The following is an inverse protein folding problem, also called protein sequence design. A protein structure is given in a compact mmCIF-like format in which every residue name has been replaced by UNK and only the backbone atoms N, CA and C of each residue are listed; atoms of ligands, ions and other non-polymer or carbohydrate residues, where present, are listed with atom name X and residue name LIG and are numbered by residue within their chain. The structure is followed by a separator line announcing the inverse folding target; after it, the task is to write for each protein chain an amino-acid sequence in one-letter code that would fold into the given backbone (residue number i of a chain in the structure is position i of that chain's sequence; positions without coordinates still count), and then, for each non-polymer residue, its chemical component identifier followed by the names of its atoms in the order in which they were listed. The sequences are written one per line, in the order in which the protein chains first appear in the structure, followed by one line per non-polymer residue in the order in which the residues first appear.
data_IF_178024843764
#
_entry.id   IF_178024843764
#
_cell.length_a   1.000
_cell.length_b   1.000
_cell.length_c   1.000
_cell.angle_alpha   90.00
_cell.angle_beta   90.00
_cell.angle_gamma   90.00
#
_symmetry.space_group_name_H-M   'P 1'
#
loop_
_entity.id
_entity.type
_entity.pdbx_description
1 polymer ?
#
# COMPACT_ATOMS: atom_id res chain seq x y z
N UNK A 1 11.38 7.94 3.77
CA UNK A 1 10.39 6.54 3.97
C UNK A 1 10.31 6.15 3.14
N UNK A 2 9.85 4.64 3.59
CA UNK A 2 9.92 3.06 3.20
C UNK A 2 8.90 2.99 2.56
N UNK A 3 8.68 2.27 1.61
CA UNK A 3 6.88 1.95 1.31
C UNK A 3 7.02 0.36 0.43
N UNK A 4 6.06 -0.15 1.32
CA UNK A 4 5.74 -1.42 0.59
C UNK A 4 4.72 -1.48 -0.43
N UNK A 5 5.23 -2.03 -1.86
CA UNK A 5 4.50 -1.97 -3.24
C UNK A 5 4.13 -3.48 -3.22
N UNK A 6 2.98 -3.90 -3.50
CA UNK A 6 2.81 -5.44 -3.37
C UNK A 6 1.56 -5.28 -4.49
N UNK A 7 2.01 -5.86 -5.83
CA UNK A 7 0.86 -6.41 -6.96
C UNK A 7 1.85 -7.45 -7.75
N UNK A 8 1.08 -8.03 -8.62
CA UNK A 8 1.19 -9.42 -9.06
C UNK A 8 1.52 -8.72 -10.50
N UNK A 9 1.09 -7.73 -10.88
CA UNK A 9 1.26 -6.81 -12.04
C UNK A 9 2.60 -6.38 -12.37
N UNK A 10 3.57 -6.80 -13.12
CA UNK A 10 4.50 -6.63 -13.36
C UNK A 10 4.96 -4.54 -13.80
N UNK A 11 3.87 -4.88 -14.84
CA UNK A 11 3.84 -3.59 -15.30
C UNK A 11 3.44 -2.29 -14.75
N UNK A 12 2.25 -3.11 -13.68
CA UNK A 12 1.95 -1.71 -12.97
C UNK A 12 2.37 -1.45 -11.63
N UNK A 13 3.62 -2.19 -11.16
CA UNK A 13 4.55 -2.42 -10.37
C UNK A 13 5.71 -1.27 -10.06
N UNK A 14 6.27 -2.01 -11.61
CA UNK A 14 7.30 -1.17 -12.40
C UNK A 14 6.91 0.57 -12.09
N UNK A 15 5.85 1.33 -13.06
CA UNK A 15 5.28 2.44 -12.82
C UNK A 15 5.12 3.04 -11.76
N UNK A 16 4.44 2.08 -10.83
CA UNK A 16 4.19 2.59 -9.51
C UNK A 16 5.29 3.11 -8.68
N UNK A 17 6.25 2.45 -9.01
CA UNK A 17 8.09 2.19 -8.31
C UNK A 17 8.76 3.32 -8.77
N UNK A 18 8.37 3.85 -9.71
CA UNK A 18 8.65 5.04 -10.93
C UNK A 18 8.69 6.47 -9.89
N UNK A 19 7.11 6.18 -10.47
CA UNK A 19 6.66 7.41 -9.99
C UNK A 19 7.02 8.06 -8.19
N UNK A 20 6.69 6.84 -7.59
CA UNK A 20 7.57 7.06 -6.28
C UNK A 20 9.19 7.28 -6.10
N UNK A 21 9.44 6.45 -6.51
CA UNK A 21 11.06 6.81 -6.15
C UNK A 21 11.56 7.73 -7.09
N UNK A 22 11.15 8.57 -7.86
CA UNK A 22 11.36 9.84 -8.31
C UNK A 22 10.41 10.95 -7.40
N UNK A 23 9.73 10.55 -6.65
CA UNK A 23 9.82 11.80 -5.68
C UNK A 23 9.85 11.18 -4.17
N UNK A 24 10.95 11.55 -4.08
CA UNK A 24 12.30 10.59 -2.77
C UNK A 24 11.81 9.64 -2.05
N UNK A 25 10.67 8.68 -2.29
CA UNK A 25 10.83 7.53 -1.40
C UNK A 25 11.55 6.48 -1.83
N UNK A 26 11.86 5.73 -0.57
CA UNK A 26 12.67 4.46 -1.28
C UNK A 26 11.58 3.05 -1.21
N UNK A 27 11.03 2.56 -2.41
CA UNK A 27 10.37 1.56 -2.70
C UNK A 27 10.88 0.13 -2.73
N UNK A 28 10.23 -0.79 -1.74
CA UNK A 28 10.23 -1.79 -1.62
C UNK A 28 9.25 -2.65 -2.60
N UNK A 29 9.61 -3.78 -3.75
CA UNK A 29 8.78 -4.18 -4.46
C UNK A 29 8.77 -5.54 -3.82
N UNK A 30 7.29 -6.03 -3.76
CA UNK A 30 6.62 -7.75 -4.12
C UNK A 30 5.92 -7.67 -4.81
N UNK A 31 5.88 -9.27 -5.31
CA UNK A 31 4.74 -9.80 -6.76
C UNK A 31 3.69 -10.59 -6.04
N UNK A 32 3.75 -10.73 -5.16
CA UNK A 32 2.42 -11.45 -3.88
C UNK A 32 2.63 -11.31 -2.25
N UNK A 33 1.37 -12.04 -1.57
CA UNK A 33 1.88 -11.39 -0.24
C UNK A 33 2.78 -12.01 0.52
N UNK A 34 3.46 -13.33 0.11
CA UNK A 34 4.09 -14.10 0.81
C UNK A 34 5.48 -13.60 0.83
N UNK A 35 5.74 -12.45 -0.05
CA UNK A 35 6.95 -12.05 -0.75
C UNK A 35 7.03 -10.35 0.24
N UNK A 36 5.33 -9.98 0.56
CA UNK A 36 5.33 -8.70 1.40
C UNK A 36 5.76 -8.66 2.51
N UNK A 37 5.11 -10.32 3.03
CA UNK A 37 5.05 -10.55 4.72
C UNK A 37 7.10 -10.69 4.79
N UNK A 38 7.53 -11.20 4.07
CA UNK A 38 8.94 -11.43 3.70
C UNK A 38 9.67 -10.05 4.26
N UNK A 39 9.15 -8.97 3.34
CA UNK A 39 9.73 -7.82 3.59
C UNK A 39 9.43 -7.26 4.75
N UNK A 40 8.12 -6.97 5.23
CA UNK A 40 7.67 -6.50 6.71
C UNK A 40 8.57 -7.16 7.59
N UNK A 41 8.94 -8.15 7.40
CA UNK A 41 9.91 -8.93 8.25
C UNK A 41 11.12 -8.26 8.85
N UNK A 42 11.28 -8.11 7.64
CA UNK A 42 12.94 -7.70 7.58
C UNK A 42 13.38 -6.16 7.11
N UNK A 43 12.47 -5.32 6.79
CA UNK A 43 12.58 -4.21 6.61
C UNK A 43 11.52 -3.38 7.72
N UNK A 44 12.31 -1.56 7.79
CA UNK A 44 11.43 -1.23 8.67
C UNK A 44 10.31 -0.07 7.08
N UNK A 45 9.17 -0.61 6.79
CA UNK A 45 7.93 -0.31 6.07
C UNK A 45 7.36 1.21 6.70
N UNK A 46 7.07 2.07 6.28
CA UNK A 46 5.81 3.58 6.62
C UNK A 46 4.78 3.34 6.08
N UNK A 47 4.84 2.22 4.75
CA UNK A 47 3.41 3.09 4.08
C UNK A 47 3.34 1.51 3.34
N UNK A 48 2.48 0.86 3.65
CA UNK A 48 2.03 -0.30 2.43
C UNK A 48 1.07 -0.02 1.49
N UNK A 49 1.36 -0.35 0.18
CA UNK A 49 0.19 0.15 -0.91
C UNK A 49 0.55 -1.60 -1.51
N UNK A 50 -0.84 -2.27 -1.75
CA UNK A 50 -1.18 -3.64 -2.11
C UNK A 50 -2.94 -4.05 -2.96
N UNK A 51 -2.26 -4.30 -4.16
CA UNK A 51 -3.27 -5.08 -4.62
C UNK A 51 -4.04 -6.25 -3.61
N UNK A 52 -5.43 -6.08 -3.72
CA UNK A 52 -6.31 -7.42 -3.42
C UNK A 52 -6.18 -8.60 -3.53
N UNK A 53 -6.01 -9.00 -4.66
CA UNK A 53 -6.11 -10.21 -5.87
C UNK A 53 -4.98 -10.55 -6.45
N UNK A 54 -4.00 -11.30 -5.67
CA UNK A 54 -2.70 -11.89 -5.81
C UNK A 54 -2.83 -13.48 -5.61
N UNK A 55 -1.79 -13.85 -6.41
CA UNK A 55 -1.27 -15.48 -6.16
C UNK A 55 -0.61 -15.95 -4.73
N UNK A 56 -0.75 -16.83 -3.99
CA UNK A 56 -0.22 -17.72 -3.19
C UNK A 56 -0.50 -16.63 -1.46
N UNK A 57 -0.53 -15.46 -1.62
CA UNK A 57 -1.34 -14.70 -0.28
C UNK A 57 -2.05 -13.23 -0.94
N UNK A 58 -2.74 -13.36 -0.92
CA UNK A 58 -3.82 -12.26 -1.19
C UNK A 58 -3.67 -10.74 -0.24
N UNK A 59 -4.19 -9.77 -0.74
CA UNK A 59 -3.88 -8.48 0.31
C UNK A 59 -4.52 -8.22 1.35
N UNK A 60 -5.49 -9.05 1.57
CA UNK A 60 -6.28 -8.98 2.71
C UNK A 60 -5.63 -9.62 3.67
N UNK A 61 -4.94 -10.78 3.70
CA UNK A 61 -4.27 -11.12 4.19
C UNK A 61 -2.58 -10.65 4.76
N UNK A 62 -2.30 -10.41 3.78
CA UNK A 62 -1.00 -9.50 3.89
C UNK A 62 -1.26 -8.03 5.28
N UNK A 63 -2.44 -7.31 4.70
CA UNK A 63 -3.01 -6.68 5.66
C UNK A 63 -3.23 -7.53 7.25
N UNK A 64 -3.86 -8.73 7.49
CA UNK A 64 -4.30 -9.30 8.55
C UNK A 64 -2.52 -9.77 9.19
N UNK A 65 -1.80 -9.93 8.04
CA UNK A 65 -0.33 -10.14 8.83
C UNK A 65 0.05 -9.09 9.41
N UNK A 66 0.36 -8.07 8.59
CA UNK A 66 0.40 -6.83 9.36
C UNK A 66 0.33 -6.21 10.53
N UNK A 67 -1.04 -6.23 10.25
CA UNK A 67 -2.09 -5.87 11.90
C UNK A 67 -1.55 -6.75 12.79
N UNK A 68 -0.64 -7.91 12.95
CA UNK A 68 -0.74 -8.49 14.16
C UNK A 68 0.94 -8.58 14.55
N UNK A 69 1.65 -7.59 13.83
CA UNK A 69 2.87 -6.84 13.72
C UNK A 69 2.70 -5.57 15.14
N UNK A 70 3.32 -5.35 16.37
CA UNK A 70 2.94 -4.87 16.79
C UNK A 70 3.35 -3.42 16.17
N UNK A 71 5.00 -3.61 15.51
CA UNK A 71 5.50 -2.14 14.81
C UNK A 71 4.47 -1.63 13.43
N UNK A 72 3.72 -2.62 12.97
CA UNK A 72 3.07 -2.60 11.71
C UNK A 72 1.38 -1.66 12.27
N UNK A 73 0.83 -2.23 13.23
CA UNK A 73 -0.78 -2.11 13.59
C UNK A 73 -0.70 -0.83 13.22
N UNK A 74 -0.23 0.25 13.33
CA UNK A 74 -0.49 1.94 12.55
C UNK A 74 -0.55 2.45 11.72
N UNK A 75 0.57 1.03 11.12
CA UNK A 75 0.84 1.66 9.54
C UNK A 75 -0.30 1.66 8.96
N UNK A 76 -0.12 2.85 7.87
CA UNK A 76 -1.34 3.19 7.16
C UNK A 76 -1.01 2.16 5.73
N UNK A 77 -2.33 1.67 5.41
CA UNK A 77 -2.69 0.40 4.15
C UNK A 77 -3.15 1.10 2.88
N UNK A 78 -2.77 0.86 1.65
CA UNK A 78 -3.59 1.51 0.51
C UNK A 78 -3.81 0.12 0.26
N UNK A 79 -5.38 -0.08 -0.31
CA UNK A 79 -5.87 -1.54 -1.11
C UNK A 79 -6.13 -0.89 -2.49
N UNK A 80 -5.35 -1.21 -3.61
CA UNK A 80 -5.61 -0.39 -4.79
C UNK A 80 -5.82 -1.90 -5.54
N UNK A 81 -7.54 -1.87 -5.66
CA UNK A 81 -7.97 -3.09 -6.93
C UNK A 81 -8.84 -2.53 -7.90
N UNK A 82 -8.89 -3.40 -8.88
CA UNK A 82 -10.06 -3.36 -10.00
C UNK A 82 -11.06 -4.14 -9.86
N UNK A 83 -10.78 -4.88 -8.44
CA UNK A 83 -12.24 -5.57 -8.12
C UNK A 83 -13.01 -5.12 -6.70
N UNK A 84 -12.58 -3.74 -6.11
CA UNK A 84 -13.13 -3.45 -4.65
C UNK A 84 -14.62 -3.85 -4.24
N UNK A 85 -15.10 -3.78 -4.93
CA UNK A 85 -16.29 -3.81 -4.65
C UNK A 85 -16.39 -5.82 -4.13
N UNK A 86 -15.54 -6.12 -4.92
CA UNK A 86 -15.49 -7.73 -3.90
C UNK A 86 -15.36 -8.26 -2.54
N UNK A 87 -14.17 -7.64 -2.42
CA UNK A 87 -13.35 -7.59 -1.26
C UNK A 87 -14.27 -6.75 0.31
N UNK A 88 -14.22 -5.37 -0.14
CA UNK A 88 -14.32 -4.08 1.35
C UNK A 88 -14.98 -4.76 2.38
N UNK A 89 -16.01 -5.78 1.93
CA UNK A 89 -17.04 -6.26 3.27
C UNK A 89 -16.45 -7.39 4.05
N UNK A 90 -15.07 -7.81 3.63
CA UNK A 90 -14.26 -8.90 4.39
C UNK A 90 -12.99 -8.31 4.95
N UNK A 91 -12.70 -7.08 5.01
CA UNK A 91 -11.74 -6.58 5.63
C UNK A 91 -12.24 -5.45 6.75
N UNK A 92 -12.02 -5.82 8.14
CA UNK A 92 -12.47 -4.84 9.14
C UNK A 92 -11.45 -3.53 8.92
N UNK A 93 -11.93 -2.53 8.15
CA UNK A 93 -11.12 -1.32 7.72
C UNK A 93 -11.11 -0.39 8.89
N UNK A 94 -9.97 -0.07 9.60
CA UNK A 94 -9.30 0.90 10.07
C UNK A 94 -10.12 2.51 9.32
N UNK A 95 -10.58 3.27 9.23
CA UNK A 95 -10.84 5.07 8.56
C UNK A 95 -9.83 5.49 8.87
N UNK A 96 -9.07 5.87 9.87
CA UNK A 96 -7.74 6.37 10.10
C UNK A 96 -6.77 5.63 9.12
N UNK A 97 -6.30 4.34 9.47
CA UNK A 97 -5.60 3.80 8.81
C UNK A 97 -5.01 3.22 7.33
N UNK A 98 -6.74 2.48 7.22
CA UNK A 98 -7.15 2.04 6.05
C UNK A 98 -7.74 2.73 4.68
N UNK A 99 -7.06 2.48 3.49
CA UNK A 99 -8.21 3.23 2.26
C UNK A 99 -8.08 2.53 1.12
N UNK A 100 -8.65 2.75 0.61
CA UNK A 100 -9.24 1.85 -0.50
C UNK A 100 -9.06 2.86 -1.70
N UNK A 101 -8.59 2.63 -3.31
CA UNK A 101 -8.08 3.13 -4.08
C UNK A 101 -8.65 2.22 -5.38
N UNK A 102 -9.21 2.56 -6.90
CA UNK A 102 -9.72 2.08 -7.83
C UNK A 102 -8.16 2.09 -8.32
N UNK A 103 -7.94 0.88 -9.37
CA UNK A 103 -6.64 -0.06 -9.78
C UNK A 103 -6.49 1.13 -11.47
N UNK A 104 -7.63 2.42 -11.60
CA UNK A 104 -7.82 2.73 -12.59
C UNK A 104 -7.34 4.48 -12.13
N UNK A 105 -6.88 4.68 -10.86
CA UNK A 105 -6.82 5.67 -10.18
C UNK A 105 -5.68 6.08 -11.14
N UNK A 106 -5.66 7.64 -11.32
CA UNK A 106 -4.21 8.17 -11.94
C UNK A 106 -2.88 7.92 -11.18
N UNK A 107 -1.89 7.33 -11.23
CA UNK A 107 -0.34 7.45 -10.60
C UNK A 107 -0.29 9.02 -9.98
N UNK A 108 -0.72 9.90 -10.44
CA UNK A 108 -0.27 11.50 -9.77
C UNK A 108 -1.30 11.86 -8.31
N UNK A 109 -2.59 10.92 -8.78
CA UNK A 109 -3.48 11.05 -7.70
C UNK A 109 -3.15 10.04 -6.44
N UNK A 110 -2.16 9.19 -6.79
CA UNK A 110 -1.95 8.24 -5.62
C UNK A 110 -0.94 8.31 -4.94
N UNK A 111 0.36 9.05 -5.92
CA UNK A 111 0.96 9.82 -5.27
C UNK A 111 0.69 11.20 -4.60
N UNK A 112 -0.50 11.88 -4.58
CA UNK A 112 -0.50 12.78 -3.79
C UNK A 112 -1.24 12.25 -2.69
N UNK A 113 -2.01 11.01 -2.47
CA UNK A 113 -2.75 10.56 -1.38
C UNK A 113 -1.75 10.11 -0.38
N UNK A 114 -0.34 9.20 -1.05
CA UNK A 114 1.32 8.97 -0.02
C UNK A 114 1.54 10.10 0.52
N UNK A 115 1.67 10.92 -0.14
CA UNK A 115 2.31 12.53 -0.10
C UNK A 115 1.67 12.39 1.38
N UNK A 116 -0.13 12.88 1.25
CA UNK A 116 -0.84 13.46 2.64
C UNK A 116 -0.93 12.51 3.57
N UNK A 117 -0.74 11.11 3.27
CA UNK A 117 -0.57 9.81 4.60
C UNK A 117 0.60 10.09 4.98
N UNK A 118 1.43 10.35 4.67
CA UNK A 118 3.32 10.15 5.12
C UNK A 118 3.22 11.53 5.75
N UNK A 119 2.93 12.81 5.19
CA UNK A 119 3.92 13.84 5.48
C UNK A 119 2.08 14.82 6.93
N UNK A 120 1.45 13.75 6.44
CA UNK A 120 -0.27 14.92 7.03
C UNK A 120 -0.49 15.94 6.40
N UNK A 121 -0.62 16.97 7.40
CA UNK A 121 -1.11 18.13 7.25
C UNK A 121 0.02 19.14 7.39
N UNK A 122 1.07 18.72 7.42
CA UNK A 122 2.24 19.95 7.93
C UNK A 122 2.41 20.79 7.39
N UNK A 123 2.26 21.01 6.14
CA UNK A 123 2.31 22.34 5.51
C UNK A 123 0.49 23.25 4.83
N UNK A 124 -0.31 22.48 5.16
CA UNK A 124 -1.77 23.09 5.16
C UNK A 124 -1.21 23.44 3.66
N UNK A 125 -0.81 22.58 3.05
CA UNK A 125 -1.13 22.55 1.13
C UNK A 125 -2.28 21.87 0.90
N UNK A 126 -2.65 21.17 1.35
CA UNK A 126 -3.99 20.19 1.18
C UNK A 126 -5.26 20.90 0.93
N UNK A 127 -5.49 21.83 1.26
CA UNK A 127 -6.52 22.74 1.71
C UNK A 127 -6.56 23.54 0.82
#
# INVERSE_FOLDING_TARGET
MDILLVDDNDDYLLLMKEVLTNNGYNVHTAQDGLEGCDILAHADIDLIISDIRMPRLDGLKLHAFAREIERYRKTKFIFVSGFKDLYIDAVKMDPKLDFMLDKTTPLKEILRMVDRLIYGHLDGAWI
#
